data_IF_932892985932
#
_entry.id   IF_932892985932
#
_cell.length_a   1.000
_cell.length_b   1.000
_cell.length_c   1.000
_cell.angle_alpha   90.00
_cell.angle_beta   90.00
_cell.angle_gamma   90.00
#
_symmetry.space_group_name_H-M   'P 1'
#
loop_
_entity.id
_entity.type
_entity.pdbx_description
1 polymer ?
#
# COMPACT_ATOMS: atom_id res chain seq x y z
N UNK A 1 8.61 25.41 -30.38
CA UNK A 1 9.33 26.58 -30.88
C UNK A 1 9.77 27.85 -29.77
N UNK A 2 11.43 27.90 -29.21
CA UNK A 2 10.85 28.78 -28.24
C UNK A 2 12.62 29.13 -28.27
N UNK A 3 13.21 30.20 -29.25
CA UNK A 3 14.96 30.30 -29.11
C UNK A 3 14.87 31.58 -28.24
N UNK A 4 15.92 31.22 -27.36
CA UNK A 4 16.63 31.64 -26.39
C UNK A 4 17.74 31.74 -26.49
N UNK A 5 19.15 32.57 -27.38
CA UNK A 5 20.25 32.45 -26.92
C UNK A 5 21.10 33.07 -25.33
N UNK A 6 21.62 32.19 -24.90
CA UNK A 6 22.30 32.48 -23.44
C UNK A 6 23.59 33.84 -23.38
N UNK A 7 23.12 34.87 -22.86
CA UNK A 7 24.26 35.50 -22.55
C UNK A 7 25.29 34.77 -21.55
N UNK A 8 26.35 35.52 -21.43
CA UNK A 8 27.74 35.02 -20.32
C UNK A 8 27.76 35.08 -19.01
N UNK A 9 26.77 34.50 -18.62
CA UNK A 9 26.63 33.60 -17.23
C UNK A 9 25.56 32.83 -17.00
N UNK A 10 25.56 31.72 -17.91
CA UNK A 10 24.47 30.78 -18.56
C UNK A 10 24.61 29.74 -17.05
N UNK A 11 23.35 29.98 -16.52
CA UNK A 11 22.91 29.19 -15.65
C UNK A 11 22.49 27.98 -16.91
N UNK A 12 22.93 26.68 -16.52
CA UNK A 12 23.15 25.70 -17.31
C UNK A 12 21.17 25.08 -17.77
N UNK A 13 20.76 24.82 -18.89
CA UNK A 13 19.24 24.86 -19.55
C UNK A 13 18.90 23.83 -18.02
N UNK A 14 18.11 24.08 -17.48
CA UNK A 14 16.73 22.81 -16.48
C UNK A 14 16.17 22.74 -17.30
N UNK A 15 16.05 21.57 -18.09
CA UNK A 15 14.83 20.84 -18.77
C UNK A 15 14.09 20.62 -17.95
N UNK A 16 13.13 21.12 -17.73
CA UNK A 16 11.66 20.96 -16.97
C UNK A 16 11.11 19.78 -17.65
N UNK A 17 10.83 18.61 -16.94
CA UNK A 17 10.17 17.44 -17.86
C UNK A 17 8.42 16.78 -18.06
N UNK A 18 8.11 18.48 -17.50
CA UNK A 18 6.34 18.67 -16.71
C UNK A 18 6.51 17.99 -15.62
N UNK A 19 5.08 17.58 -15.24
CA UNK A 19 4.51 16.93 -14.62
C UNK A 19 5.51 15.56 -13.67
N UNK A 20 6.58 15.60 -13.24
CA UNK A 20 6.79 13.98 -12.95
C UNK A 20 5.86 13.18 -12.77
N UNK A 21 4.44 13.41 -12.36
CA UNK A 21 3.81 12.44 -12.20
C UNK A 21 3.14 11.66 -13.11
N UNK A 22 3.38 12.38 -14.23
CA UNK A 22 2.81 12.29 -15.69
C UNK A 22 3.08 10.88 -16.25
N UNK A 23 1.53 10.07 -16.30
CA UNK A 23 2.18 8.52 -16.61
C UNK A 23 2.37 8.14 -18.08
N UNK A 24 2.19 9.57 -19.13
CA UNK A 24 2.42 9.03 -20.44
C UNK A 24 3.86 8.90 -20.35
N UNK A 25 4.53 9.30 -19.58
CA UNK A 25 6.58 9.75 -19.41
C UNK A 25 6.89 9.31 -18.31
N UNK A 26 8.22 8.54 -18.50
CA UNK A 26 9.13 8.23 -17.55
C UNK A 26 8.53 6.91 -16.71
N UNK A 27 8.51 7.17 -15.43
CA UNK A 27 8.49 6.30 -14.19
C UNK A 27 7.20 7.25 -13.17
N UNK A 28 6.28 6.74 -12.54
CA UNK A 28 5.27 7.66 -11.57
C UNK A 28 5.62 6.59 -10.21
N UNK A 29 4.95 7.23 -9.25
CA UNK A 29 4.84 7.13 -7.43
C UNK A 29 3.38 7.32 -7.58
N UNK A 30 2.66 5.35 -7.15
CA UNK A 30 1.08 5.64 -7.07
C UNK A 30 0.91 5.65 -5.91
N UNK A 31 -0.07 6.21 -5.10
CA UNK A 31 0.15 6.49 -3.49
C UNK A 31 -2.22 6.83 -3.67
N UNK A 32 -2.95 6.13 -3.00
CA UNK A 32 -4.05 6.69 -3.33
C UNK A 32 -4.95 6.09 -2.33
N UNK A 33 -5.18 6.25 -1.07
CA UNK A 33 -5.48 5.66 0.04
C UNK A 33 -7.21 5.72 0.11
N UNK A 34 -7.96 6.94 -0.95
CA UNK A 34 -9.62 7.35 -1.04
C UNK A 34 -9.90 6.18 -1.93
N UNK A 35 -9.37 5.85 -2.77
CA UNK A 35 -9.93 5.13 -3.99
C UNK A 35 -9.99 3.57 -3.71
N UNK A 36 -11.06 2.71 -4.10
CA UNK A 36 -10.55 1.42 -3.50
C UNK A 36 -9.48 0.33 -4.54
N UNK A 37 -8.74 0.30 -3.16
CA UNK A 37 -7.69 -0.58 -3.87
C UNK A 37 -7.76 -1.88 -4.60
N UNK A 38 -9.24 -2.06 -4.20
CA UNK A 38 -9.72 -3.30 -5.09
C UNK A 38 -10.33 -3.42 -6.28
N UNK A 39 -10.93 -1.94 -6.98
CA UNK A 39 -11.21 -1.86 -8.16
C UNK A 39 -9.72 -1.46 -8.57
N UNK A 40 -9.49 -2.08 -10.30
CA UNK A 40 -8.54 -1.84 -10.75
C UNK A 40 -8.69 -0.75 -11.99
N UNK A 41 -10.02 -0.04 -11.98
CA UNK A 41 -9.65 1.15 -12.69
C UNK A 41 -9.62 2.61 -11.90
N UNK A 42 -9.37 2.39 -10.78
CA UNK A 42 -8.32 3.64 -10.18
C UNK A 42 -6.72 3.22 -10.81
N UNK A 43 -6.26 2.48 -11.11
CA UNK A 43 -4.86 2.27 -11.61
C UNK A 43 -4.85 3.22 -12.98
N UNK A 44 -3.19 4.11 -12.92
CA UNK A 44 -2.85 4.85 -13.96
C UNK A 44 -2.59 3.94 -14.82
N UNK A 45 -2.38 4.45 -16.52
CA UNK A 45 -2.25 4.10 -17.26
C UNK A 45 -0.72 4.18 -17.65
N UNK A 46 0.16 3.50 -16.85
CA UNK A 46 1.60 4.06 -16.57
C UNK A 46 2.67 3.44 -17.46
N UNK A 47 3.90 4.10 -17.95
CA UNK A 47 4.77 3.35 -18.47
C UNK A 47 5.82 2.29 -17.72
N UNK A 48 6.19 3.03 -16.49
CA UNK A 48 6.49 2.15 -15.34
C UNK A 48 6.24 2.72 -13.92
N UNK A 49 5.94 2.10 -13.15
CA UNK A 49 5.29 2.10 -11.70
C UNK A 49 6.64 1.84 -10.55
N UNK A 50 7.56 3.02 -9.82
CA UNK A 50 8.84 2.87 -8.88
C UNK A 50 7.79 2.83 -7.80
N UNK A 51 7.24 2.72 -7.46
CA UNK A 51 6.16 3.50 -6.16
C UNK A 51 4.99 2.88 -5.98
N UNK A 52 4.39 2.19 -5.43
CA UNK A 52 2.85 2.04 -4.60
C UNK A 52 2.90 1.18 -3.44
N UNK A 53 1.62 1.05 -2.83
CA UNK A 53 1.66 0.49 -1.40
C UNK A 53 0.42 0.64 -0.60
N UNK A 54 -0.14 -0.48 0.21
CA UNK A 54 -1.08 0.05 1.10
C UNK A 54 -0.46 -0.78 2.73
N UNK A 55 -1.01 0.34 3.33
CA UNK A 55 -0.36 -0.72 4.75
C UNK A 55 -0.88 -2.26 5.14
N UNK A 56 -0.73 -2.84 6.31
CA UNK A 56 -0.64 -3.15 7.26
C UNK A 56 -0.22 -3.33 8.54
N UNK A 57 -0.30 -4.25 9.54
CA UNK A 57 0.36 -4.06 10.74
C UNK A 57 1.25 -5.33 11.02
N UNK A 58 2.46 -5.15 11.27
CA UNK A 58 3.27 -6.14 11.64
C UNK A 58 2.71 -7.71 12.39
N UNK A 59 3.58 -9.17 11.91
CA UNK A 59 2.51 -10.29 12.32
C UNK A 59 2.68 -10.10 14.01
N UNK A 60 2.09 -11.07 14.46
CA UNK A 60 2.20 -11.07 16.03
C UNK A 60 3.20 -11.32 15.99
N UNK A 61 3.98 -12.55 15.64
CA UNK A 61 5.53 -13.12 15.78
C UNK A 61 7.01 -11.74 15.92
N UNK A 62 6.04 -10.97 14.74
CA UNK A 62 7.36 -9.63 14.72
C UNK A 62 6.95 -8.60 15.84
N UNK A 63 6.01 -8.40 16.54
CA UNK A 63 5.76 -8.05 17.02
C UNK A 63 5.85 -7.74 18.76
N UNK A 64 5.37 -9.29 19.14
CA UNK A 64 5.55 -10.05 20.35
C UNK A 64 7.10 -9.49 21.59
N UNK A 65 7.48 -9.51 20.55
CA UNK A 65 9.04 -9.58 21.51
C UNK A 65 9.55 -7.52 22.27
N UNK A 66 8.69 -7.23 21.47
CA UNK A 66 8.52 -5.45 21.70
C UNK A 66 7.31 -4.94 22.47
N UNK A 67 6.07 -5.85 22.79
CA UNK A 67 5.06 -5.28 23.32
C UNK A 67 4.80 -6.32 24.91
N UNK A 68 3.69 -5.66 25.41
CA UNK A 68 3.73 -6.66 26.22
C UNK A 68 1.46 -7.17 25.90
N UNK A 69 1.39 -8.61 26.31
CA UNK A 69 0.19 -8.63 26.22
C UNK A 69 -0.45 -8.15 27.26
N UNK A 70 -1.73 -7.74 26.99
CA UNK A 70 -2.73 -7.53 28.72
C UNK A 70 -2.67 -6.21 28.38
N UNK A 71 -1.84 -5.22 27.37
CA UNK A 71 -1.36 -3.84 28.27
C UNK A 71 -1.41 -3.32 26.44
N UNK A 72 -0.60 -3.54 25.62
CA UNK A 72 -0.51 -3.16 23.83
C UNK A 72 -1.19 -4.22 22.96
N UNK A 73 -1.78 -5.30 23.48
CA UNK A 73 -2.31 -6.16 22.50
C UNK A 73 -3.49 -5.89 21.86
N UNK A 74 -3.54 -4.40 21.78
CA UNK A 74 -5.35 -4.07 20.71
C UNK A 74 -5.33 -3.30 19.74
N UNK A 75 -6.06 -2.91 18.94
CA UNK A 75 -6.05 -2.52 17.22
C UNK A 75 -5.86 -0.41 17.83
N UNK A 76 -5.96 0.08 18.81
CA UNK A 76 -5.76 1.39 19.34
C UNK A 76 -5.64 1.40 20.46
N UNK A 77 -4.46 0.61 20.90
CA UNK A 77 -3.95 1.13 22.04
C UNK A 77 -2.89 2.20 21.75
N UNK A 78 -2.70 2.81 23.18
CA UNK A 78 -1.38 4.23 23.14
C UNK A 78 -0.04 3.55 22.20
N UNK A 79 0.45 2.08 21.84
CA UNK A 79 1.32 1.34 21.65
C UNK A 79 1.19 1.69 20.45
N UNK A 80 0.17 0.96 19.96
CA UNK A 80 -0.16 0.54 18.50
C UNK A 80 -0.05 2.44 17.53
N UNK A 81 -0.39 2.90 18.34
CA UNK A 81 -0.71 4.41 17.71
C UNK A 81 0.54 4.89 17.77
N UNK A 82 1.61 4.56 18.50
CA UNK A 82 2.91 5.15 18.60
C UNK A 82 3.89 4.65 17.46
N UNK A 83 3.06 3.17 17.19
CA UNK A 83 3.70 2.44 15.83
C UNK A 83 2.88 2.91 14.63
N UNK A 84 2.14 4.05 14.46
CA UNK A 84 2.15 4.40 13.18
C UNK A 84 2.63 5.75 13.01
N UNK A 85 3.51 5.83 11.42
CA UNK A 85 4.22 7.19 11.26
C UNK A 85 3.47 7.95 10.05
N UNK A 86 2.77 7.14 9.57
CA UNK A 86 2.00 7.68 8.75
C UNK A 86 1.06 8.54 9.12
N UNK A 87 0.64 9.79 8.77
CA UNK A 87 -0.19 10.55 9.02
C UNK A 87 -1.26 10.37 8.47
N UNK A 88 -2.74 10.05 9.28
CA UNK A 88 -4.08 9.55 9.21
C UNK A 88 -4.02 7.98 8.62
N UNK A 89 -2.68 7.84 8.67
CA UNK A 89 -2.62 5.79 8.13
C UNK A 89 -3.97 5.29 9.41
N UNK A 90 -4.75 5.25 10.58
CA UNK A 90 -5.29 4.40 11.00
C UNK A 90 -6.83 4.61 10.23
N UNK A 91 -7.14 6.04 10.01
CA UNK A 91 -8.47 6.49 9.74
C UNK A 91 -8.26 5.99 8.31
N UNK A 92 -6.85 5.75 7.36
CA UNK A 92 -7.37 5.61 5.83
C UNK A 92 -7.82 3.94 5.62
N UNK A 93 -6.66 3.46 6.46
CA UNK A 93 -6.80 1.63 6.83
C UNK A 93 -8.06 0.94 7.23
N UNK A 94 -9.29 1.65 8.34
CA UNK A 94 -10.12 1.60 8.55
C UNK A 94 -10.87 2.03 7.56
N UNK A 95 -11.06 2.85 6.50
CA UNK A 95 -11.86 3.55 5.82
C UNK A 95 -11.24 2.18 4.30
N UNK A 96 -10.15 2.04 3.95
CA UNK A 96 -10.61 0.91 2.88
C UNK A 96 -10.80 -0.51 3.38
N UNK A 97 -10.53 -0.86 4.90
CA UNK A 97 -11.24 -2.04 5.23
C UNK A 97 -12.28 -2.53 5.21
N UNK A 98 -13.35 -1.02 5.54
CA UNK A 98 -14.92 -0.87 5.93
C UNK A 98 -15.53 -1.25 4.28
N UNK A 99 -14.74 -1.15 3.21
CA UNK A 99 -15.27 -1.22 1.71
C UNK A 99 -15.56 -2.89 1.13
N UNK A 100 -14.85 -3.63 2.05
CA UNK A 100 -14.78 -4.89 1.78
C UNK A 100 -15.11 -5.77 2.53
N UNK A 101 -14.81 -5.68 3.85
CA UNK A 101 -14.86 -6.40 5.40
C UNK A 101 -15.99 -6.06 6.42
N UNK A 102 -16.55 -6.95 6.85
CA UNK A 102 -17.86 -6.66 8.07
C UNK A 102 -16.67 -6.17 9.27
N UNK A 103 -16.95 -4.77 9.72
CA UNK A 103 -15.77 -4.51 10.81
C UNK A 103 -16.54 -4.44 11.78
N UNK A 104 -15.80 -5.09 12.96
CA UNK A 104 -16.21 -4.99 14.19
C UNK A 104 -16.98 -3.84 14.74
N UNK A 105 -18.44 -3.47 15.04
CA UNK A 105 -19.06 -1.93 15.16
C UNK A 105 -18.15 -1.35 16.63
N UNK A 106 -17.57 -1.75 17.11
CA UNK A 106 -16.32 -1.14 18.17
C UNK A 106 -15.34 -0.87 17.69
N UNK A 107 -14.77 -0.98 16.46
CA UNK A 107 -13.88 0.07 15.64
C UNK A 107 -14.20 0.87 15.12
N UNK A 108 -15.36 1.14 14.80
CA UNK A 108 -16.00 2.29 13.77
C UNK A 108 -16.81 3.52 14.73
N UNK A 109 -17.31 2.98 16.15
CA UNK A 109 -18.45 3.81 16.97
C UNK A 109 -18.02 4.73 17.66
N UNK A 110 -16.43 4.79 17.15
CA UNK A 110 -15.60 6.27 18.38
C UNK A 110 -15.20 5.78 19.84
N UNK A 111 -16.17 3.73 19.92
CA UNK A 111 -15.86 4.25 21.55
C UNK A 111 -14.49 3.05 21.63
N UNK A 112 -14.22 2.22 21.14
CA UNK A 112 -12.80 1.26 20.72
C UNK A 112 -11.80 2.28 20.73
N UNK A 113 -11.34 3.63 19.73
CA UNK A 113 -10.73 4.51 19.96
C UNK A 113 -10.13 5.12 21.01
N UNK A 114 -11.59 5.65 21.97
CA UNK A 114 -11.52 6.18 23.07
C UNK A 114 -10.87 5.70 24.24
N UNK A 115 -11.50 3.97 24.49
CA UNK A 115 -11.32 3.37 25.02
C UNK A 115 -9.63 2.36 25.69
N UNK A 116 -9.88 2.39 24.54
CA UNK A 116 -7.97 1.82 24.12
C UNK A 116 -7.40 0.44 25.22
N UNK A 117 -8.17 -0.23 25.09
CA UNK A 117 -7.43 -1.86 26.13
C UNK A 117 -7.13 -2.74 25.35
N UNK A 118 -6.03 -3.44 25.78
CA UNK A 118 -6.01 -4.77 25.03
C UNK A 118 -6.83 -5.58 25.21
N UNK A 119 -6.75 -6.51 24.22
CA UNK A 119 -8.21 -7.32 24.27
C UNK A 119 -7.16 -8.08 22.75
N UNK A 120 -6.39 -9.43 23.22
CA UNK A 120 -5.80 -10.30 22.30
C UNK A 120 -6.05 -10.59 21.57
N UNK A 121 -7.76 -11.05 21.24
CA UNK A 121 -8.59 -11.83 20.06
C UNK A 121 -8.51 -10.59 18.97
N UNK A 122 -9.26 -9.53 19.66
CA UNK A 122 -8.81 -8.48 18.66
C UNK A 122 -8.09 -8.25 18.14
N UNK A 123 -6.56 -7.89 18.86
CA UNK A 123 -5.20 -7.79 18.45
C UNK A 123 -5.30 -9.12 16.85
N UNK A 124 -5.52 -9.87 17.30
CA UNK A 124 -5.20 -11.14 16.56
C UNK A 124 -5.99 -11.02 15.00
N UNK A 125 -7.60 -10.72 15.59
CA UNK A 125 -8.34 -9.98 14.12
C UNK A 125 -7.71 -8.65 13.49
N UNK A 126 -7.33 -7.89 13.76
CA UNK A 126 -6.90 -6.29 13.32
C UNK A 126 -5.48 -6.75 12.12
N UNK A 127 -4.84 -7.55 13.17
CA UNK A 127 -3.14 -8.23 12.79
C UNK A 127 -3.65 -8.66 10.88
N UNK A 128 -4.81 -9.88 11.00
CA UNK A 128 -5.02 -10.53 10.06
C UNK A 128 -5.85 -9.97 9.27
N UNK A 129 -7.02 -9.16 9.64
CA UNK A 129 -7.44 -8.26 8.78
C UNK A 129 -6.64 -7.52 7.80
N UNK A 130 -5.71 -6.46 8.57
CA UNK A 130 -5.06 -5.55 7.74
C UNK A 130 -4.10 -6.47 6.90
N UNK A 131 -3.42 -7.37 7.57
CA UNK A 131 -2.84 -8.03 6.24
C UNK A 131 -3.53 -8.51 5.31
N UNK A 132 -4.51 -9.17 5.43
CA UNK A 132 -5.29 -9.88 4.23
C UNK A 132 -5.64 -8.57 2.89
N UNK A 133 -6.28 -8.01 3.70
CA UNK A 133 -6.59 -6.47 2.88
C UNK A 133 -5.31 -5.98 2.36
N UNK A 134 -4.24 -6.12 2.31
CA UNK A 134 -3.16 -5.33 1.69
C UNK A 134 -2.94 -6.71 0.79
N UNK A 135 -2.66 -7.21 1.04
CA UNK A 135 -2.49 -8.80 0.11
C UNK A 135 -3.88 -8.56 -0.88
N UNK A 136 -4.38 -8.30 -0.99
CA UNK A 136 -5.68 -8.27 -2.17
C UNK A 136 -5.69 -7.01 -2.73
N UNK A 137 -5.46 -5.61 -2.26
CA UNK A 137 -4.74 -4.83 -2.93
C UNK A 137 -3.98 -4.87 -3.55
N UNK A 138 -2.59 -5.48 -3.22
CA UNK A 138 -1.53 -6.07 -3.86
C UNK A 138 -1.37 -6.74 -5.06
N UNK A 139 -2.27 -7.80 -4.88
CA UNK A 139 -3.18 -8.56 -6.23
C UNK A 139 -3.62 -7.56 -7.50
N UNK A 140 -4.48 -7.19 -6.96
CA UNK A 140 -5.22 -6.09 -7.65
C UNK A 140 -4.20 -5.12 -8.42
N UNK A 141 -3.60 -4.40 -8.32
CA UNK A 141 -2.34 -3.38 -8.41
C UNK A 141 -1.74 -3.99 -9.26
N UNK A 142 -0.60 -4.98 -8.74
CA UNK A 142 -0.09 -6.03 -9.87
C UNK A 142 -0.68 -6.59 -10.90
N UNK A 143 -1.54 -7.27 -10.89
CA UNK A 143 -2.27 -7.59 -12.14
C UNK A 143 -2.68 -6.75 -13.20
N UNK A 144 -3.22 -5.51 -12.83
CA UNK A 144 -3.71 -4.64 -13.36
C UNK A 144 -2.46 -4.39 -14.46
N UNK A 145 -1.59 -3.70 -13.73
CA UNK A 145 -0.51 -3.13 -14.01
C UNK A 145 0.09 -4.00 -14.90
N UNK A 146 0.50 -5.44 -14.60
CA UNK A 146 0.75 -6.43 -15.83
C UNK A 146 0.10 -6.46 -17.20
N UNK A 147 -1.61 -6.49 -16.79
CA UNK A 147 -1.95 -6.38 -18.06
C UNK A 147 -2.15 -5.66 -18.76
N UNK A 148 -1.50 -4.36 -18.24
CA UNK A 148 -1.11 -3.09 -19.03
C UNK A 148 -0.14 -3.03 -20.02
N UNK A 149 0.82 -4.24 -19.44
CA UNK A 149 1.93 -4.18 -20.58
C UNK A 149 1.49 -4.46 -21.71
N UNK A 150 0.20 -5.14 -22.48
CA UNK A 150 0.11 -5.16 -23.86
C UNK A 150 -1.05 -3.64 -24.02
N UNK A 151 -1.54 -3.09 -23.78
CA UNK A 151 -2.56 -1.92 -24.04
C UNK A 151 -1.33 -0.99 -24.67
N UNK A 152 -1.55 -0.33 -25.58
CA UNK A 152 -0.71 0.46 -26.61
C UNK A 152 -0.22 2.22 -25.84
N UNK A 153 -1.47 2.47 -25.08
CA UNK A 153 -1.64 3.55 -24.20
C UNK A 153 -0.69 3.43 -23.06
N UNK A 154 -0.54 2.57 -22.30
CA UNK A 154 0.25 2.25 -21.47
C UNK A 154 1.79 1.62 -21.53
N UNK A 155 1.74 0.80 -22.21
CA UNK A 155 3.04 0.17 -22.48
C UNK A 155 4.02 -0.24 -21.28
N UNK A 156 2.84 -0.74 -20.05
CA UNK A 156 3.73 -0.89 -18.34
C UNK A 156 4.78 -2.13 -18.63
N UNK A 157 6.55 -1.11 -18.22
CA UNK A 157 7.15 -2.07 -18.50
C UNK A 157 7.85 -2.45 -17.31
N UNK A 158 7.37 -2.16 -16.07
CA UNK A 158 7.54 -2.42 -14.87
C UNK A 158 6.36 -1.83 -13.68
N UNK A 159 7.05 -2.47 -12.70
CA UNK A 159 5.95 -2.22 -10.98
C UNK A 159 6.95 -2.98 -10.42
N UNK A 160 7.01 -2.03 -9.04
CA UNK A 160 8.17 -1.96 -7.67
C UNK A 160 6.85 -1.21 -6.73
N UNK A 161 6.66 -2.28 -5.95
CA UNK A 161 5.63 -2.19 -4.35
C UNK A 161 6.56 -1.15 -3.72
N UNK A 162 6.10 -0.37 -2.94
CA UNK A 162 6.69 0.06 -1.85
C UNK A 162 5.95 -0.39 -0.39
N UNK A 163 7.00 -1.48 0.64
CA UNK A 163 8.07 -1.48 0.19
C UNK A 163 8.33 -3.40 0.80
N UNK A 164 9.66 -3.69 0.78
CA UNK A 164 10.01 -5.02 0.81
C UNK A 164 10.14 -5.70 2.64
N UNK A 165 10.61 -4.57 3.12
CA UNK A 165 11.27 -5.19 4.56
C UNK A 165 10.95 -3.78 5.08
N UNK A 166 10.87 -3.99 6.84
CA UNK A 166 10.66 -2.98 7.93
C UNK A 166 12.22 -3.42 8.27
N UNK A 167 12.20 -1.65 8.88
CA UNK A 167 13.49 -1.61 9.81
C UNK A 167 12.86 -1.60 11.19
N UNK A 168 11.86 -1.88 11.79
CA UNK A 168 11.15 -2.15 13.02
C UNK A 168 9.35 -2.34 13.21
N UNK A 169 9.24 -3.47 13.96
CA UNK A 169 7.91 -3.53 13.78
C UNK A 169 6.73 -3.02 14.14
N UNK A 170 5.96 -2.61 13.10
CA UNK A 170 5.18 -1.61 13.54
C UNK A 170 3.52 -1.57 12.26
N UNK A 171 3.45 -0.55 11.54
CA UNK A 171 2.52 0.00 10.47
C UNK A 171 3.67 -0.18 9.53
N UNK A 172 3.60 -0.57 8.22
CA UNK A 172 4.13 -0.56 7.09
C UNK A 172 3.42 -0.48 6.08
N UNK A 173 4.15 -0.49 4.83
CA UNK A 173 4.39 -1.18 3.56
C UNK A 173 4.70 -2.42 3.09
N UNK A 174 5.45 -2.90 4.24
CA UNK A 174 5.99 -4.22 3.96
C UNK A 174 5.01 -4.94 3.69
N UNK A 175 6.13 -5.85 3.21
CA UNK A 175 5.83 -7.28 2.72
C UNK A 175 6.54 -8.19 3.52
N UNK A 176 7.54 -8.32 4.28
CA UNK A 176 8.49 -8.98 4.83
C UNK A 176 8.29 -7.86 6.34
N UNK A 177 8.25 -8.53 7.38
CA UNK A 177 8.30 -8.38 8.60
C UNK A 177 9.84 -8.10 9.41
N UNK A 178 9.99 -6.89 10.13
CA UNK A 178 11.21 -6.73 10.83
C UNK A 178 12.18 -8.17 11.04
N UNK A 179 12.97 -7.65 10.87
CA UNK A 179 14.08 -8.68 11.07
C UNK A 179 13.93 -10.13 9.87
N UNK A 180 13.33 -10.06 9.11
CA UNK A 180 12.81 -10.90 8.11
C UNK A 180 12.25 -12.41 9.09
N UNK A 181 11.35 -11.47 10.27
CA UNK A 181 10.96 -12.94 11.11
C UNK A 181 9.50 -13.70 10.26
N UNK A 182 9.28 -12.99 9.12
CA UNK A 182 7.99 -13.58 8.70
C UNK A 182 7.82 -13.05 7.30
N UNK A 183 6.81 -13.53 6.33
CA UNK A 183 6.64 -13.26 5.40
C UNK A 183 4.80 -12.70 5.79
N UNK A 184 4.38 -11.71 5.25
CA UNK A 184 3.09 -10.91 5.24
C UNK A 184 2.16 -12.06 4.32
N UNK A 185 1.12 -12.33 3.86
CA UNK A 185 0.18 -12.23 2.83
C UNK A 185 0.62 -11.48 1.70
N UNK A 186 0.75 -10.50 2.28
CA UNK A 186 1.33 -9.50 0.93
C UNK A 186 2.29 -9.95 -0.04
N UNK A 187 3.29 -10.92 0.46
CA UNK A 187 4.54 -11.26 0.06
C UNK A 187 4.40 -12.38 -0.80
N UNK A 188 3.43 -13.01 -0.33
CA UNK A 188 2.92 -14.16 -0.96
C UNK A 188 1.94 -13.83 -2.32
N UNK A 189 1.11 -12.61 -2.10
CA UNK A 189 0.00 -12.32 -3.37
C UNK A 189 1.04 -11.52 -4.20
N UNK A 190 2.22 -11.33 -4.06
CA UNK A 190 3.33 -10.77 -5.01
C UNK A 190 3.86 -11.65 -5.74
N UNK A 191 4.15 -12.42 -5.20
CA UNK A 191 5.06 -13.31 -5.37
C UNK A 191 4.09 -14.65 -6.51
N UNK A 192 2.59 -14.68 -6.36
CA UNK A 192 1.62 -15.15 -7.39
C UNK A 192 1.53 -13.90 -8.56
N UNK A 193 1.88 -12.94 -8.50
CA UNK A 193 1.13 -12.17 -9.43
C UNK A 193 2.61 -11.51 -10.00
N UNK A 194 3.79 -11.76 -10.06
CA UNK A 194 4.73 -12.26 -10.48
C UNK A 194 5.65 -12.90 -10.82
N UNK A 195 4.75 -14.32 -10.87
CA UNK A 195 4.96 -15.38 -11.92
C UNK A 195 5.15 -15.26 -13.32
N UNK A 196 6.08 -15.85 -14.15
CA UNK A 196 6.43 -15.83 -15.65
C UNK A 196 5.38 -16.11 -16.24
N UNK A 197 4.13 -17.01 -16.04
CA UNK A 197 2.46 -16.74 -16.83
C UNK A 197 1.80 -16.45 -15.38
N UNK A 198 0.79 -16.20 -15.55
CA UNK A 198 -0.13 -15.62 -14.59
C UNK A 198 -1.48 -15.27 -15.18
N UNK A 199 -2.78 -15.95 -14.37
CA UNK A 199 -4.26 -15.56 -15.36
C UNK A 199 -4.50 -14.48 -14.36
N UNK A 200 -5.33 -13.56 -14.89
CA UNK A 200 -5.85 -12.27 -14.07
C UNK A 200 -7.34 -12.32 -14.83
N UNK A 201 -8.50 -11.74 -13.56
CA UNK A 201 -9.42 -11.71 -13.75
C UNK A 201 -10.04 -10.55 -13.26
N UNK A 202 -10.34 -9.36 -14.24
CA UNK A 202 -11.48 -8.47 -13.61
C UNK A 202 -12.92 -8.23 -14.39
N UNK A 203 -13.39 -7.43 -13.52
CA UNK A 203 -15.00 -7.40 -14.03
C UNK A 203 -15.02 -6.03 -15.07
N UNK A 204 -15.10 -5.73 -16.07
CA UNK A 204 -15.25 -4.57 -17.14
C UNK A 204 -16.54 -4.08 -17.02
N UNK A 205 -17.12 -3.43 -16.19
CA UNK A 205 -18.46 -2.50 -16.48
C UNK A 205 -18.72 -2.49 -17.89
N UNK A 206 -20.07 -3.06 -18.12
CA UNK A 206 -20.58 -2.76 -19.08
C UNK A 206 -20.83 -1.23 -19.74
N UNK A 207 -20.40 -1.55 -20.98
CA UNK A 207 -20.48 0.19 -21.66
C UNK A 207 -21.72 0.55 -21.92
#
# INVERSE_FOLDING_TARGET
>A
GGNGTPGPGGALPLRRWGDPQDPRYGDIHFYNYTGDCMDPNMYPRAKMVTEFGFQSFASLGAVAPYSEPGVDWGPFTHFMRSRQRHDGGEGELLSQLGRHFRLPAKWTDGTAQRAGGADTRQFAHWIYLTQVHQAMCYRTALSTWRRLRGDPRALTAGVLYWQLNDVWPGYSWSSVDFGGRGWKPAHSAAARAYADVALSTDVTPAA
#
